data_IF_224412237264
#
_entry.id   IF_224412237264
#
_cell.length_a   1.000
_cell.length_b   1.000
_cell.length_c   1.000
_cell.angle_alpha   90.00
_cell.angle_beta   90.00
_cell.angle_gamma   90.00
#
_symmetry.space_group_name_H-M   'P 1'
#
loop_
_entity.id
_entity.type
_entity.pdbx_description
1 polymer ?
#
# COMPACT_ATOMS: atom_id res chain seq x y z
N UNK A 1 -24.98 -20.69 33.83
CA UNK A 1 -24.83 -19.00 33.34
C UNK A 1 -24.50 -19.27 31.78
N UNK A 2 -25.67 -18.84 31.45
CA UNK A 2 -25.63 -19.31 29.86
C UNK A 2 -26.06 -17.93 29.27
N UNK A 3 -24.31 -17.28 29.22
CA UNK A 3 -24.38 -16.16 28.67
C UNK A 3 -22.97 -15.84 27.65
N UNK A 4 -22.18 -16.98 27.83
CA UNK A 4 -21.06 -17.16 26.68
C UNK A 4 -21.12 -17.59 25.39
N UNK A 5 -22.41 -17.69 24.90
CA UNK A 5 -22.43 -17.78 23.52
C UNK A 5 -23.19 -16.90 22.79
N UNK A 6 -23.59 -15.86 23.37
CA UNK A 6 -24.27 -14.92 22.32
C UNK A 6 -23.46 -13.97 21.56
N UNK A 7 -22.34 -13.58 21.72
CA UNK A 7 -21.10 -13.02 20.95
C UNK A 7 -20.34 -13.54 20.22
N UNK A 8 -20.85 -14.16 19.70
CA UNK A 8 -20.41 -15.00 18.10
C UNK A 8 -21.55 -14.48 16.72
N UNK A 9 -20.88 -13.99 16.15
CA UNK A 9 -21.62 -13.27 15.48
C UNK A 9 -22.34 -11.28 15.10
N UNK A 10 -21.51 -10.80 15.89
CA UNK A 10 -21.84 -9.50 15.26
C UNK A 10 -20.99 -9.67 13.81
N UNK A 11 -21.86 -9.49 13.39
CA UNK A 11 -20.89 -9.17 11.65
C UNK A 11 -20.44 -7.56 11.70
N UNK A 12 -19.32 -7.70 11.70
CA UNK A 12 -18.29 -6.64 11.26
C UNK A 12 -19.07 -5.61 11.12
N UNK A 13 -18.49 -4.12 11.21
CA UNK A 13 -19.01 -3.09 9.64
C UNK A 13 -18.67 -3.33 8.84
N UNK A 14 -17.29 -3.80 8.71
CA UNK A 14 -16.46 -4.12 7.47
C UNK A 14 -17.35 -5.54 6.90
N UNK A 15 -17.52 -6.08 7.68
CA UNK A 15 -18.61 -7.70 7.18
C UNK A 15 -19.74 -7.12 6.78
N UNK A 16 -20.40 -6.32 7.33
CA UNK A 16 -21.45 -6.02 6.91
C UNK A 16 -21.56 -4.89 5.28
N UNK A 17 -20.27 -4.37 5.02
CA UNK A 17 -20.17 -4.10 3.58
C UNK A 17 -20.19 -5.26 2.91
N UNK A 18 -18.95 -6.07 3.10
CA UNK A 18 -19.12 -7.20 2.22
C UNK A 18 -19.95 -8.17 2.15
N UNK A 19 -21.41 -8.11 2.78
CA UNK A 19 -22.41 -8.50 2.47
C UNK A 19 -23.71 -7.77 1.33
N UNK A 20 -23.10 -6.44 1.08
CA UNK A 20 -23.74 -5.84 0.08
C UNK A 20 -23.19 -6.69 -1.62
N UNK A 21 -24.65 -6.48 -2.65
CA UNK A 21 -24.29 -7.03 -3.77
C UNK A 21 -23.40 -6.14 -4.43
N UNK A 22 -23.21 -5.06 -4.02
CA UNK A 22 -22.25 -4.20 -5.44
C UNK A 22 -21.61 -2.80 -4.20
N UNK A 23 -21.15 -3.41 -3.33
CA UNK A 23 -20.27 -2.55 -2.77
C UNK A 23 -18.59 -1.76 -3.42
N UNK A 24 -18.36 -0.86 -2.63
CA UNK A 24 -16.93 -0.39 -3.99
C UNK A 24 -15.68 -0.69 -3.01
N UNK A 25 -15.01 -0.59 -3.63
CA UNK A 25 -13.54 -0.02 -2.20
C UNK A 25 -13.64 1.09 -1.47
N UNK A 26 -14.09 2.02 -2.22
CA UNK A 26 -14.45 2.88 -1.38
C UNK A 26 -15.46 3.11 -0.03
N UNK A 27 -16.23 2.24 -0.51
CA UNK A 27 -17.08 1.84 0.68
C UNK A 27 -16.38 1.04 1.79
N UNK A 28 -15.49 0.49 1.87
CA UNK A 28 -14.42 -0.26 2.52
C UNK A 28 -13.62 0.69 3.12
N UNK A 29 -13.21 1.06 2.43
CA UNK A 29 -11.79 2.49 2.79
C UNK A 29 -12.29 3.68 4.13
N UNK A 30 -14.22 3.35 4.14
CA UNK A 30 -14.48 4.24 4.71
C UNK A 30 -14.71 4.19 5.63
N UNK A 31 -15.33 2.14 6.32
CA UNK A 31 -15.15 1.95 7.27
C UNK A 31 -13.84 2.31 8.52
N UNK A 32 -14.34 2.46 9.75
CA UNK A 32 -13.05 2.92 10.67
C UNK A 32 -12.30 1.69 11.13
N UNK A 33 -12.46 0.48 10.86
CA UNK A 33 -11.90 -0.51 11.71
C UNK A 33 -11.18 -1.50 10.30
N UNK A 34 -11.44 -1.00 8.74
CA UNK A 34 -10.58 -1.39 8.27
C UNK A 34 -9.19 -2.12 8.43
N UNK A 35 -8.31 -1.06 8.66
CA UNK A 35 -7.08 -1.56 9.30
C UNK A 35 -6.94 -2.45 10.20
N UNK A 36 -7.68 -2.90 11.60
CA UNK A 36 -7.87 -3.22 12.20
C UNK A 36 -8.45 -4.51 11.91
N UNK A 37 -8.94 -5.17 10.71
CA UNK A 37 -9.83 -6.19 10.16
C UNK A 37 -8.74 -6.36 9.40
N UNK A 38 -7.74 -5.72 8.64
CA UNK A 38 -6.82 -6.13 7.53
C UNK A 38 -5.83 -6.93 8.78
N UNK A 39 -5.57 -6.48 9.94
CA UNK A 39 -4.54 -6.91 10.88
C UNK A 39 -5.13 -7.93 11.79
N UNK A 40 -6.18 -8.13 11.27
CA UNK A 40 -7.11 -9.22 12.61
C UNK A 40 -7.21 -10.45 11.03
N UNK A 41 -6.71 -10.31 10.23
CA UNK A 41 -6.38 -11.21 8.83
C UNK A 41 -8.03 -11.84 8.70
N UNK A 42 -8.94 -10.90 8.34
CA UNK A 42 -10.22 -11.26 7.86
C UNK A 42 -10.36 -11.45 6.52
N UNK A 43 -10.27 -13.14 6.36
CA UNK A 43 -10.18 -13.71 4.69
C UNK A 43 -11.61 -13.42 3.69
N UNK A 44 -12.18 -12.77 4.40
CA UNK A 44 -13.07 -11.91 2.83
C UNK A 44 -12.36 -10.83 2.99
N UNK A 45 -12.09 -9.57 3.52
CA UNK A 45 -11.46 -8.60 3.13
C UNK A 45 -10.37 -8.94 2.17
N UNK A 46 -9.70 -9.70 2.79
CA UNK A 46 -8.14 -9.51 2.01
C UNK A 46 -8.69 -10.77 0.94
N UNK A 47 -8.97 -11.75 0.52
CA UNK A 47 -9.94 -12.29 -0.82
C UNK A 47 -10.33 -11.37 -1.28
N UNK A 48 -10.98 -9.96 -1.45
CA UNK A 48 -11.52 -8.74 -1.86
C UNK A 48 -10.20 -7.81 -2.47
N UNK A 49 -9.19 -7.45 -1.54
CA UNK A 49 -8.36 -6.84 -1.22
C UNK A 49 -7.24 -6.97 -2.19
N UNK A 50 -6.70 -8.35 -2.47
CA UNK A 50 -5.25 -9.01 -3.10
C UNK A 50 -5.82 -9.18 -4.43
N UNK A 51 -7.11 -8.63 -4.54
CA UNK A 51 -7.42 -8.66 -6.50
C UNK A 51 -6.21 -7.51 -7.00
N UNK A 52 -6.04 -7.97 -7.93
CA UNK A 52 -5.21 -6.91 -9.29
C UNK A 52 -5.86 -5.20 -9.22
N UNK A 53 -7.45 -5.56 -9.65
CA UNK A 53 -7.66 -4.12 -9.64
C UNK A 53 -7.81 -3.29 -8.22
N UNK A 54 -7.91 -4.13 -7.24
CA UNK A 54 -7.87 -3.28 -5.87
C UNK A 54 -6.19 -2.96 -5.66
N UNK A 55 -5.55 -3.91 -5.83
CA UNK A 55 -4.63 -3.39 -5.66
C UNK A 55 -3.75 -2.28 -6.25
N UNK A 56 -4.18 -2.06 -7.71
CA UNK A 56 -3.59 -0.94 -8.10
C UNK A 56 -4.53 0.44 -7.75
N UNK A 57 -5.69 0.34 -7.34
CA UNK A 57 -6.53 1.57 -6.81
C UNK A 57 -5.99 1.81 -5.61
N UNK A 58 -5.95 1.26 -4.60
CA UNK A 58 -4.81 1.80 -3.51
C UNK A 58 -3.28 1.97 -3.90
N UNK A 59 -2.42 1.82 -4.73
CA UNK A 59 -1.43 1.96 -5.32
C UNK A 59 -1.83 3.47 -5.77
N UNK A 60 -2.70 3.88 -6.78
CA UNK A 60 -3.62 4.99 -7.26
C UNK A 60 -4.24 6.15 -5.78
N UNK A 61 -4.37 5.55 -4.74
CA UNK A 61 -4.34 6.48 -3.87
C UNK A 61 -3.19 6.95 -2.74
N UNK A 62 -2.19 6.03 -3.13
CA UNK A 62 -0.69 6.50 -2.58
C UNK A 62 0.24 7.38 -3.76
N UNK A 63 0.06 7.25 -5.08
CA UNK A 63 1.46 7.83 -5.73
C UNK A 63 0.23 9.03 -6.43
N UNK A 64 -0.88 8.92 -6.41
CA UNK A 64 -1.45 10.06 -7.39
C UNK A 64 -2.31 10.84 -6.62
N UNK A 65 -1.61 12.24 -6.45
CA UNK A 65 -2.33 13.73 -6.39
C UNK A 65 -4.27 13.43 -6.73
N UNK A 66 -4.83 13.67 -5.63
CA UNK A 66 -5.90 14.19 -6.04
C UNK A 66 -6.44 14.86 -7.34
N UNK A 67 -7.60 14.89 -8.01
CA UNK A 67 -8.35 15.75 -8.88
C UNK A 67 -8.44 16.70 -7.71
N UNK A 68 -8.56 18.41 -8.86
CA UNK A 68 -9.12 19.29 -8.01
C UNK A 68 -10.22 19.93 -7.17
N UNK A 69 -11.47 18.80 -7.27
CA UNK A 69 -12.31 18.89 -7.09
C UNK A 69 -12.63 17.45 -6.22
N UNK A 70 -11.81 16.30 -6.08
CA UNK A 70 -11.74 15.47 -5.32
C UNK A 70 -12.50 15.64 -3.59
N UNK A 71 -13.06 14.92 -3.13
CA UNK A 71 -13.69 15.02 -2.25
C UNK A 71 -12.42 14.88 -1.07
N UNK A 72 -12.63 15.55 0.43
CA UNK A 72 -11.68 15.22 1.43
C UNK A 72 -11.19 13.84 1.41
N UNK A 73 -12.36 12.50 1.14
CA UNK A 73 -12.18 11.05 1.51
C UNK A 73 -10.90 11.00 0.94
N UNK A 74 -10.77 11.36 -0.28
CA UNK A 74 -9.78 11.05 -1.86
C UNK A 74 -8.66 11.14 -1.24
N UNK A 75 -8.45 12.84 -1.05
CA UNK A 75 -7.31 13.76 -0.47
C UNK A 75 -6.51 13.17 0.76
N UNK A 76 -7.38 12.80 1.55
CA UNK A 76 -6.54 12.67 2.99
C UNK A 76 -6.72 11.06 3.40
N UNK A 77 -8.34 10.17 3.68
CA UNK A 77 -8.39 9.27 4.03
C UNK A 77 -7.79 8.49 3.16
N UNK A 78 -8.10 7.90 2.04
CA UNK A 78 -8.03 6.51 1.26
C UNK A 78 -6.47 6.31 0.99
N UNK A 79 -5.55 7.91 0.68
CA UNK A 79 -4.28 7.79 0.75
C UNK A 79 -3.82 7.33 2.12
N UNK A 80 -4.27 7.51 3.04
CA UNK A 80 -3.79 6.91 4.35
C UNK A 80 -4.14 5.57 4.84
N UNK A 81 -5.21 5.23 4.73
CA UNK A 81 -5.94 3.78 4.60
C UNK A 81 -5.35 3.23 3.46
N UNK A 82 -4.43 3.21 2.35
CA UNK A 82 -4.31 2.57 1.32
C UNK A 82 -2.93 2.40 1.99
N UNK A 83 -1.61 3.24 2.27
CA UNK A 83 -1.01 2.95 2.84
C UNK A 83 -0.83 2.07 4.18
N UNK A 84 -1.64 2.53 4.68
CA UNK A 84 -2.11 1.47 6.04
C UNK A 84 -1.82 -0.34 5.66
N UNK A 85 -2.75 -0.42 4.45
CA UNK A 85 -3.26 -1.45 4.04
C UNK A 85 -2.17 -2.78 3.45
N UNK A 86 -1.07 -2.02 2.23
CA UNK A 86 -0.05 -2.34 2.77
C UNK A 86 1.18 -2.77 3.76
N UNK A 87 1.11 -2.08 4.89
CA UNK A 87 1.77 -2.03 5.95
C UNK A 87 1.70 -2.65 6.51
N UNK A 88 0.56 -3.40 6.65
CA UNK A 88 -0.10 -4.50 7.72
C UNK A 88 0.40 -5.61 7.17
N UNK A 89 1.52 -5.69 6.47
CA UNK A 89 2.18 -6.77 6.07
C UNK A 89 1.40 -8.40 5.09
N UNK A 90 0.47 -7.91 4.66
CA UNK A 90 -0.17 -9.25 4.12
C UNK A 90 0.39 -9.97 3.09
N UNK A 91 0.80 -11.27 3.01
CA UNK A 91 1.49 -11.32 2.20
C UNK A 91 1.27 -11.75 0.25
N UNK A 92 -0.11 -12.14 0.87
CA UNK A 92 -1.15 -11.94 -0.64
C UNK A 92 -1.03 -10.70 -1.71
N UNK A 93 -1.17 -9.35 -0.83
CA UNK A 93 -1.38 -8.46 -1.15
C UNK A 93 -0.17 -8.09 -1.73
N UNK A 94 0.69 -8.29 -1.17
CA UNK A 94 1.78 -7.36 -1.28
C UNK A 94 2.82 -8.67 -2.46
N UNK A 95 2.23 -9.93 -2.56
CA UNK A 95 2.45 -10.79 -4.01
C UNK A 95 1.73 -10.50 -4.97
N UNK A 96 0.49 -9.99 -4.88
CA UNK A 96 -0.14 -9.10 -6.46
C UNK A 96 0.51 -7.58 -6.60
N UNK A 97 1.31 -6.90 -5.88
CA UNK A 97 1.79 -5.81 -6.08
C UNK A 97 2.92 -6.06 -6.64
N UNK A 98 3.94 -7.18 -6.02
CA UNK A 98 5.43 -7.29 -6.96
C UNK A 98 5.56 -8.23 -8.16
N UNK A 99 4.45 -9.33 -8.02
CA UNK A 99 4.42 -10.03 -9.18
C UNK A 99 3.94 -9.75 -10.49
N UNK A 100 3.39 -8.40 -10.51
CA UNK A 100 2.89 -7.44 -11.72
C UNK A 100 3.47 -6.17 -11.94
N UNK A 101 4.53 -6.39 -13.12
CA UNK A 101 5.54 -5.05 -13.39
C UNK A 101 4.51 -3.79 -13.85
N UNK A 102 3.82 -3.96 -13.76
CA UNK A 102 2.81 -2.60 -14.40
C UNK A 102 2.47 -2.01 -12.64
N UNK A 103 1.95 -2.60 -11.55
CA UNK A 103 1.62 -2.19 -10.50
C UNK A 103 2.65 -1.80 -10.03
N UNK A 104 4.09 -2.28 -9.87
CA UNK A 104 5.34 -1.61 -9.77
C UNK A 104 5.85 -0.91 -10.11
N UNK A 105 5.51 -0.69 -11.44
CA UNK A 105 5.31 0.58 -12.61
C UNK A 105 5.15 1.89 -12.32
N UNK A 106 3.57 1.39 -11.78
CA UNK A 106 2.89 2.36 -11.31
C UNK A 106 3.00 3.28 -9.89
N UNK A 107 3.71 2.37 -9.25
CA UNK A 107 4.07 2.48 -7.63
C UNK A 107 5.57 3.78 -7.89
N UNK A 108 6.26 3.27 -8.72
CA UNK A 108 7.86 3.72 -9.12
C UNK A 108 7.49 5.49 -9.63
N UNK A 109 6.11 5.51 -10.55
CA UNK A 109 6.15 6.43 -11.36
C UNK A 109 5.67 7.70 -10.47
N UNK A 110 6.04 7.63 -9.09
CA UNK A 110 5.78 8.62 -8.20
C UNK A 110 7.17 9.83 -7.81
N UNK A 111 8.14 8.74 -8.84
CA UNK A 111 9.28 9.57 -8.73
C UNK A 111 9.69 10.23 -10.09
N UNK A 112 8.94 10.42 -11.04
CA UNK A 112 8.81 11.01 -12.33
C UNK A 112 9.13 12.70 -12.09
N UNK A 113 10.20 12.88 -12.61
CA UNK A 113 10.22 14.32 -12.80
C UNK A 113 9.22 15.42 -12.80
N UNK A 114 8.19 15.17 -13.34
CA UNK A 114 7.15 16.22 -13.82
C UNK A 114 6.16 16.75 -12.80
N UNK A 115 6.22 15.90 -11.31
CA UNK A 115 5.30 15.32 -10.68
C UNK A 115 5.38 16.56 -9.76
N UNK A 116 4.72 17.64 -9.01
CA UNK A 116 4.80 18.50 -7.77
C UNK A 116 4.74 17.48 -6.76
N UNK A 117 5.59 16.57 -5.77
CA UNK A 117 5.87 16.01 -5.01
C UNK A 117 5.05 16.45 -3.41
N UNK A 118 3.56 15.74 -3.52
CA UNK A 118 3.26 16.71 -1.82
C UNK A 118 4.05 15.67 -0.80
N UNK A 119 4.85 16.41 0.27
CA UNK A 119 4.94 15.82 0.89
C UNK A 119 4.43 14.41 1.64
N UNK A 120 3.39 14.50 1.65
CA UNK A 120 2.24 13.74 2.48
C UNK A 120 2.42 12.22 1.31
N UNK A 121 2.07 12.17 0.15
CA UNK A 121 2.44 11.37 -0.74
C UNK A 121 3.61 10.66 -0.45
N UNK A 122 4.24 11.74 -0.77
CA UNK A 122 5.89 11.16 -0.70
C UNK A 122 6.14 10.17 0.87
N UNK A 123 5.30 10.35 2.09
CA UNK A 123 5.43 10.07 3.11
C UNK A 123 5.02 8.73 2.74
N UNK A 124 3.73 8.23 2.25
CA UNK A 124 3.37 7.37 2.34
C UNK A 124 4.04 6.19 1.05
N UNK A 125 3.97 6.50 -0.08
CA UNK A 125 5.09 6.26 -0.78
C UNK A 125 6.22 5.49 -0.12
N UNK A 126 7.08 6.60 0.71
CA UNK A 126 8.04 6.06 1.41
C UNK A 126 7.54 4.76 2.25
N UNK A 127 6.96 5.37 2.67
CA UNK A 127 6.40 3.79 3.80
C UNK A 127 6.11 2.95 2.94
N UNK A 128 5.29 2.29 1.91
CA UNK A 128 5.16 1.46 1.36
C UNK A 128 6.56 0.86 0.58
N UNK A 129 7.23 1.10 0.20
CA UNK A 129 8.84 0.86 -0.50
C UNK A 129 9.35 0.18 0.73
N UNK A 130 9.64 1.00 2.11
CA UNK A 130 9.79 0.29 3.18
C UNK A 130 9.49 -0.44 3.72
N UNK A 131 7.83 -1.16 3.53
CA UNK A 131 7.68 -2.20 3.55
C UNK A 131 7.91 -3.42 2.50
N UNK A 132 7.70 -2.90 1.02
CA UNK A 132 8.54 -3.68 0.08
C UNK A 132 9.89 -4.15 0.60
N UNK A 133 10.96 -3.41 1.08
CA UNK A 133 12.17 -3.67 1.41
C UNK A 133 12.53 -4.98 2.44
N UNK A 134 11.17 -4.22 3.56
CA UNK A 134 11.10 -5.22 4.28
C UNK A 134 10.77 -6.87 4.32
N UNK A 135 9.87 -7.08 3.72
CA UNK A 135 8.62 -8.37 3.53
C UNK A 135 9.09 -8.97 1.59
N UNK A 136 9.21 -7.83 1.10
CA UNK A 136 9.93 -8.44 -0.16
C UNK A 136 10.88 -8.09 -1.12
N UNK A 137 11.84 -8.23 -0.28
CA UNK A 137 13.49 -7.73 -0.94
C UNK A 137 13.92 -8.25 -2.14
N UNK A 138 13.40 -9.53 -2.37
CA UNK A 138 14.27 -10.11 -3.41
C UNK A 138 13.18 -9.72 -4.68
N UNK A 139 12.18 -9.58 -5.11
CA UNK A 139 11.35 -8.99 -5.82
C UNK A 139 11.28 -7.33 -6.16
N UNK A 140 11.90 -7.01 -5.30
CA UNK A 140 11.90 -5.35 -5.27
C UNK A 140 13.13 -4.88 -5.69
N UNK A 141 14.39 -5.97 -5.41
CA UNK A 141 15.87 -5.69 -5.68
C UNK A 141 15.84 -6.44 -7.45
N UNK A 142 15.06 -6.94 -7.34
CA UNK A 142 14.91 -7.51 -8.65
C UNK A 142 14.68 -6.54 -9.87
N UNK A 143 13.25 -6.00 -9.51
CA UNK A 143 12.80 -4.48 -10.30
C UNK A 143 14.18 -3.60 -10.29
N UNK A 144 14.58 -3.33 -9.22
CA UNK A 144 15.18 -2.19 -9.08
C UNK A 144 16.65 -2.27 -10.45
N UNK A 145 16.82 -2.97 -10.05
CA UNK A 145 18.20 -3.77 -10.83
C UNK A 145 17.54 -3.77 -12.32
N UNK A 146 16.17 -3.76 -12.83
CA UNK A 146 15.79 -4.05 -14.37
C UNK A 146 15.76 -2.80 -14.99
N UNK A 147 15.55 -2.05 -13.64
CA UNK A 147 15.57 -0.18 -13.71
C UNK A 147 15.85 0.76 -13.27
N UNK A 148 17.49 0.69 -13.57
CA UNK A 148 18.65 1.54 -12.90
C UNK A 148 17.72 2.88 -12.86
N UNK A 149 17.18 3.68 -13.60
CA UNK A 149 16.42 4.66 -13.64
C UNK A 149 15.53 5.25 -12.33
N UNK A 150 14.90 4.05 -11.75
CA UNK A 150 14.33 4.30 -10.43
C UNK A 150 15.59 4.78 -9.09
N UNK A 151 16.56 4.01 -9.47
CA UNK A 151 17.87 4.36 -8.26
C UNK A 151 17.98 5.96 -8.50
N UNK A 152 18.38 6.72 -9.98
CA UNK A 152 18.85 7.46 -10.07
C UNK A 152 17.24 8.59 -9.62
N UNK A 153 16.28 8.40 -9.88
CA UNK A 153 15.55 8.99 -9.53
C UNK A 153 15.37 9.22 -7.89
N UNK A 154 15.46 8.01 -7.20
CA UNK A 154 15.51 8.02 -5.76
C UNK A 154 16.63 8.62 -5.33
N UNK A 155 18.03 9.01 -5.72
CA UNK A 155 19.00 9.77 -5.49
C UNK A 155 18.30 11.17 -6.02
N UNK A 156 18.25 11.30 -6.83
CA UNK A 156 17.46 13.12 -7.44
C UNK A 156 16.57 13.57 -6.09
N UNK A 157 15.58 12.71 -5.36
CA UNK A 157 14.84 13.07 -4.68
C UNK A 157 15.05 12.87 -3.05
N UNK A 158 16.47 12.84 -2.77
CA UNK A 158 17.05 12.60 -1.53
C UNK A 158 17.21 13.58 -0.22
N UNK A 159 16.66 15.06 -1.08
CA UNK A 159 15.98 16.13 -0.12
C UNK A 159 14.96 15.89 0.66
N UNK A 160 14.38 15.05 0.28
CA UNK A 160 13.16 14.25 1.00
C UNK A 160 13.52 13.07 2.23
N UNK A 161 13.24 13.66 3.32
CA UNK A 161 13.80 12.21 4.07
C UNK A 161 13.24 11.14 4.46
N UNK A 162 11.62 11.16 3.92
CA UNK A 162 11.25 9.28 3.58
C UNK A 162 12.00 8.76 2.71
N UNK A 163 12.40 8.96 1.41
CA UNK A 163 13.32 8.55 -0.28
C UNK A 163 14.67 9.01 0.45
N UNK A 164 14.93 9.83 0.85
CA UNK A 164 16.50 9.42 1.79
C UNK A 164 16.59 8.30 2.73
N UNK A 165 15.87 7.89 3.71
CA UNK A 165 15.30 6.69 4.57
C UNK A 165 15.38 5.15 3.47
N UNK A 166 14.90 5.15 2.27
CA UNK A 166 14.72 4.13 1.60
C UNK A 166 15.71 3.82 0.91
N UNK A 167 16.34 4.91 0.35
CA UNK A 167 17.80 5.02 -0.29
C UNK A 167 19.34 4.18 0.68
N UNK A 168 19.21 4.78 1.94
CA UNK A 168 20.07 4.32 3.11
C UNK A 168 19.81 2.31 3.14
N UNK A 169 18.80 2.39 3.13
CA UNK A 169 18.44 1.17 3.22
C UNK A 169 18.12 0.23 2.20
N UNK A 170 18.18 0.25 0.97
CA UNK A 170 18.64 -0.04 -0.25
C UNK A 170 20.26 -0.36 -0.32
N UNK A 171 20.55 1.18 -0.04
CA UNK A 171 22.72 0.56 -0.22
C UNK A 171 22.95 -0.80 0.83
N UNK A 172 22.07 -0.85 2.23
CA UNK A 172 22.56 -1.61 3.06
C UNK A 172 21.90 -3.04 3.08
N UNK A 173 21.04 -3.08 2.21
CA UNK A 173 20.40 -4.42 1.46
C UNK A 173 21.45 -5.49 0.51
N UNK A 174 22.12 -4.42 -0.02
CA UNK A 174 23.13 -5.32 -0.91
C UNK A 174 23.96 -6.24 0.25
N UNK A 175 24.41 -5.66 1.23
CA UNK A 175 25.51 -5.85 1.99
C UNK A 175 24.85 -7.56 2.78
N UNK A 176 23.82 -7.90 2.66
CA UNK A 176 23.19 -8.99 3.45
C UNK A 176 23.10 -10.57 2.43
N UNK A 177 22.93 -10.29 0.98
CA UNK A 177 23.05 -10.99 0.04
C UNK A 177 24.69 -12.12 -0.12
N UNK A 178 25.91 -11.36 0.38
CA UNK A 178 26.88 -12.31 0.05
C UNK A 178 26.97 -13.29 1.59
N UNK A 179 26.28 -13.53 2.40
CA UNK A 179 26.94 -14.38 3.58
C UNK A 179 25.88 -15.47 3.50
#
# INVERSE_FOLDING_TARGET
>A
MFWKLAALSASSPVDAVLDKENFTLEELLDEEEIIQECKALNSRLINFLRDRAQVEQLLRYVVEEPPVDADSKRAFKFPFVASEVFTCEIDVILRTLVDEEELMNLLFSFLGPDRPYSTSLAGYFGKVVVCLMLRKTVPLMNYVQAHQIVLQQLIDLMGITSIMEVLVRLVGADRKSVV
#
